data_IF_924217494173
#
_entry.id   IF_924217494173
#
_cell.length_a   1.000
_cell.length_b   1.000
_cell.length_c   1.000
_cell.angle_alpha   90.00
_cell.angle_beta   90.00
_cell.angle_gamma   90.00
#
_symmetry.space_group_name_H-M   'P 1'
#
loop_
_entity.id
_entity.type
_entity.pdbx_description
1 polymer ?
#
# COMPACT_ATOMS: atom_id res chain seq x y z
N UNK A 1 -13.46 -1.50 -16.79
CA UNK A 1 -12.89 -0.87 -15.62
C UNK A 1 -13.80 0.56 -15.67
N UNK A 2 -14.41 1.54 -16.11
CA UNK A 2 -15.43 2.53 -15.82
C UNK A 2 -16.53 2.09 -14.66
N UNK A 3 -17.35 1.06 -14.65
CA UNK A 3 -17.92 0.24 -14.00
C UNK A 3 -17.43 0.36 -12.44
N UNK A 4 -16.19 0.03 -11.71
CA UNK A 4 -15.63 -0.18 -10.91
C UNK A 4 -15.64 1.66 -9.89
N UNK A 5 -15.01 2.35 -10.83
CA UNK A 5 -14.82 4.26 -10.65
C UNK A 5 -16.27 4.77 -10.27
N UNK A 6 -17.60 4.59 -10.93
CA UNK A 6 -18.67 4.73 -10.86
C UNK A 6 -19.30 4.14 -9.78
N UNK A 7 -19.02 3.08 -8.59
CA UNK A 7 -19.39 2.96 -7.64
C UNK A 7 -18.43 3.41 -6.16
N UNK A 8 -17.65 3.32 -6.55
CA UNK A 8 -16.51 3.93 -5.14
C UNK A 8 -16.37 5.79 -5.38
N UNK A 9 -16.62 6.48 -6.23
CA UNK A 9 -16.60 7.78 -6.45
C UNK A 9 -18.21 8.29 -5.00
N UNK A 10 -19.13 7.93 -5.58
CA UNK A 10 -20.36 7.94 -4.67
C UNK A 10 -19.76 7.83 -2.71
N UNK A 11 -19.28 6.80 -2.54
CA UNK A 11 -19.00 6.46 -1.56
C UNK A 11 -17.72 7.41 -0.60
N UNK A 12 -16.80 7.73 -1.75
CA UNK A 12 -16.04 8.84 -1.43
C UNK A 12 -16.50 10.15 -1.04
N UNK A 13 -17.20 10.43 -2.30
CA UNK A 13 -18.11 11.76 -1.91
C UNK A 13 -18.56 11.97 -0.12
N UNK A 14 -19.50 10.85 -0.23
CA UNK A 14 -19.99 10.85 0.85
C UNK A 14 -19.09 10.76 2.05
N UNK A 15 -18.34 9.82 2.34
CA UNK A 15 -16.99 9.84 3.42
C UNK A 15 -16.44 11.32 3.60
N UNK A 16 -16.09 12.22 2.22
CA UNK A 16 -15.18 13.55 2.25
C UNK A 16 -16.81 14.24 2.95
N UNK A 17 -17.95 14.13 2.41
CA UNK A 17 -19.11 14.82 3.10
C UNK A 17 -18.89 15.17 4.68
N UNK A 18 -19.05 13.38 4.69
CA UNK A 18 -19.31 13.47 6.04
C UNK A 18 -18.37 13.81 6.73
N UNK A 19 -16.41 13.62 6.50
CA UNK A 19 -15.66 14.03 7.24
C UNK A 19 -15.64 15.66 7.32
N UNK A 20 -16.14 16.11 6.34
CA UNK A 20 -15.86 17.87 7.27
C UNK A 20 -17.26 17.99 7.86
N UNK A 21 -18.11 17.67 7.75
CA UNK A 21 -19.12 17.95 8.44
C UNK A 21 -19.11 17.23 10.11
N UNK A 22 -18.38 16.06 10.32
CA UNK A 22 -17.97 15.61 11.86
C UNK A 22 -16.87 16.02 12.38
N UNK A 23 -16.25 15.76 11.20
CA UNK A 23 -14.64 16.46 12.13
C UNK A 23 -14.50 18.39 12.27
N UNK A 24 -14.89 18.36 13.46
CA UNK A 24 -15.13 19.18 14.53
C UNK A 24 -13.09 20.06 14.29
N UNK A 25 -12.75 21.19 13.90
CA UNK A 25 -11.61 21.10 14.25
C UNK A 25 -11.36 21.66 15.43
N UNK A 26 -10.36 20.36 15.91
CA UNK A 26 -9.96 20.76 17.21
C UNK A 26 -8.87 21.87 17.47
N UNK A 27 -9.18 23.04 17.52
CA UNK A 27 -8.74 24.03 17.27
C UNK A 27 -7.23 23.79 18.55
N UNK A 28 -7.34 23.46 19.43
CA UNK A 28 -6.22 22.34 20.46
C UNK A 28 -4.97 21.80 19.79
N UNK A 29 -5.14 21.73 18.08
CA UNK A 29 -3.70 21.56 17.07
C UNK A 29 -2.97 22.58 17.03
N UNK A 30 -1.85 22.75 17.82
CA UNK A 30 -0.69 23.74 17.75
C UNK A 30 -0.52 23.03 16.29
N UNK A 31 -0.28 24.09 15.03
CA UNK A 31 -0.14 23.79 13.73
C UNK A 31 0.83 23.29 13.49
N UNK A 32 0.45 21.92 13.30
CA UNK A 32 1.27 20.74 13.20
C UNK A 32 2.18 20.96 11.78
N UNK A 33 3.10 21.15 11.44
CA UNK A 33 3.97 21.44 10.28
C UNK A 33 4.43 20.32 9.58
N UNK A 34 3.32 20.31 9.05
CA UNK A 34 3.02 18.28 8.11
C UNK A 34 5.22 18.59 7.47
N UNK A 35 5.11 17.58 7.86
CA UNK A 35 6.54 17.25 6.91
C UNK A 35 6.36 16.67 5.74
N UNK A 36 6.41 17.97 4.83
CA UNK A 36 6.36 17.89 2.95
C UNK A 36 7.29 17.07 2.90
N UNK A 37 8.78 17.33 3.97
CA UNK A 37 9.92 16.51 3.14
C UNK A 37 9.74 15.08 3.06
N UNK A 38 9.19 14.46 4.26
CA UNK A 38 9.17 13.36 4.71
C UNK A 38 8.39 12.52 3.41
N UNK A 39 6.82 13.57 3.34
CA UNK A 39 6.19 12.73 2.28
C UNK A 39 6.45 13.07 0.69
N UNK A 40 7.36 13.54 1.43
CA UNK A 40 7.67 13.49 -0.69
C UNK A 40 8.66 12.74 -0.97
N UNK A 41 9.71 12.49 0.16
CA UNK A 41 10.84 11.24 0.29
C UNK A 41 10.37 10.29 0.11
N UNK A 42 9.04 9.96 1.06
CA UNK A 42 8.93 8.88 1.19
C UNK A 42 7.85 7.88 0.02
N UNK A 43 7.62 9.11 -0.55
CA UNK A 43 6.19 9.08 -1.73
C UNK A 43 7.07 8.70 -3.07
N UNK A 44 7.82 9.99 -2.97
CA UNK A 44 8.44 9.73 -4.72
C UNK A 44 9.92 8.08 -4.15
N UNK A 45 10.28 7.88 -2.80
CA UNK A 45 10.49 6.37 -3.13
C UNK A 45 9.52 5.24 -3.23
N UNK A 46 8.72 4.94 -2.47
CA UNK A 46 7.44 4.24 -2.99
C UNK A 46 7.40 4.18 -4.31
N UNK A 47 6.87 5.19 -4.89
CA UNK A 47 7.14 5.27 -6.44
C UNK A 47 7.90 4.72 -7.09
N UNK A 48 9.14 4.90 -6.83
CA UNK A 48 10.37 4.59 -7.28
C UNK A 48 10.04 2.78 -7.61
N UNK A 49 9.83 2.93 -6.43
CA UNK A 49 10.02 0.94 -6.23
C UNK A 49 8.48 0.10 -6.93
N UNK A 50 7.58 1.09 -6.96
CA UNK A 50 6.18 0.34 -7.29
C UNK A 50 6.77 0.46 -8.89
N UNK A 51 7.56 0.89 -9.75
CA UNK A 51 7.76 1.47 -10.88
C UNK A 51 8.94 0.36 -11.11
N UNK A 52 9.45 0.27 -10.07
CA UNK A 52 10.52 -0.96 -10.61
C UNK A 52 10.29 -2.23 -10.18
N UNK A 53 9.22 -2.82 -9.60
CA UNK A 53 8.43 -4.05 -9.43
C UNK A 53 7.67 -4.07 -11.35
N UNK A 54 6.89 -3.30 -11.96
CA UNK A 54 5.94 -3.49 -12.88
C UNK A 54 6.93 -3.35 -14.18
N UNK A 55 8.36 -2.62 -14.31
CA UNK A 55 9.05 -2.39 -15.13
C UNK A 55 9.99 -3.87 -15.17
N UNK A 56 9.70 -4.87 -13.71
CA UNK A 56 10.68 -6.15 -13.93
C UNK A 56 10.43 -6.31 -14.81
N UNK A 57 8.91 -7.07 -14.94
CA UNK A 57 8.56 -7.73 -15.65
C UNK A 57 8.54 -7.91 -17.37
N UNK A 58 8.85 -6.14 -17.56
CA UNK A 58 9.35 -6.57 -19.18
C UNK A 58 10.85 -6.10 -19.26
N UNK A 59 11.41 -5.28 -18.55
CA UNK A 59 13.13 -4.76 -19.02
C UNK A 59 13.88 -6.10 -18.45
N UNK A 60 13.16 -7.38 -18.07
CA UNK A 60 13.71 -8.64 -16.85
C UNK A 60 14.23 -7.65 -15.47
N UNK A 61 13.75 -9.04 -14.63
CA UNK A 61 14.75 -8.51 -13.36
C UNK A 61 16.02 -8.34 -12.87
N UNK A 62 16.68 -8.99 -13.84
CA UNK A 62 18.41 -9.09 -13.93
C UNK A 62 18.83 -7.63 -14.89
N UNK A 63 17.98 -6.58 -15.43
CA UNK A 63 18.34 -5.65 -16.05
C UNK A 63 19.13 -4.39 -15.14
N UNK A 64 20.47 -4.02 -15.60
CA UNK A 64 20.64 -2.85 -14.83
C UNK A 64 20.11 -1.58 -14.52
N UNK A 65 18.95 -1.30 -15.46
CA UNK A 65 18.29 -0.52 -14.88
C UNK A 65 17.08 -0.69 -14.48
N UNK A 66 16.44 -1.61 -14.02
CA UNK A 66 15.89 -2.46 -13.20
C UNK A 66 16.09 -2.14 -11.20
N UNK A 67 17.86 -2.47 -11.42
CA UNK A 67 18.68 -2.29 -10.03
C UNK A 67 19.04 -0.93 -9.94
N UNK A 68 18.92 -0.24 -11.16
CA UNK A 68 19.16 1.13 -10.35
C UNK A 68 18.10 1.58 -9.95
N UNK A 69 16.86 1.76 -10.69
CA UNK A 69 15.31 2.05 -9.69
C UNK A 69 15.46 1.81 -8.63
N UNK A 70 15.35 0.48 -8.33
CA UNK A 70 16.19 -0.20 -6.81
C UNK A 70 16.60 0.12 -5.69
N UNK A 71 18.14 0.75 -5.96
CA UNK A 71 18.92 1.70 -5.36
C UNK A 71 18.58 2.86 -5.11
N UNK A 72 17.41 3.74 -6.20
CA UNK A 72 17.02 4.77 -6.04
C UNK A 72 15.93 4.65 -4.97
N UNK A 73 14.65 3.84 -5.12
CA UNK A 73 14.06 3.64 -4.23
C UNK A 73 14.81 3.79 -2.48
N UNK A 74 15.37 2.64 -2.31
CA UNK A 74 16.59 2.13 -1.34
C UNK A 74 17.34 3.73 -0.67
N UNK A 75 17.61 4.17 -1.70
CA UNK A 75 18.27 5.58 -1.16
C UNK A 75 17.45 6.70 -0.49
N UNK A 76 16.36 6.57 -1.53
CA UNK A 76 15.08 7.85 -1.02
C UNK A 76 14.65 7.24 0.50
N UNK A 77 14.22 6.17 0.81
CA UNK A 77 14.11 5.67 1.80
C UNK A 77 14.88 5.55 3.09
N UNK A 78 16.15 5.71 2.74
CA UNK A 78 17.08 5.77 3.38
C UNK A 78 17.26 7.58 4.15
N UNK A 79 17.44 8.18 2.71
CA UNK A 79 17.15 9.63 3.22
C UNK A 79 16.20 10.13 4.25
N UNK A 80 14.78 9.39 3.80
CA UNK A 80 13.27 9.92 4.65
C UNK A 80 13.57 9.06 6.00
N UNK A 81 14.36 8.31 6.97
CA UNK A 81 14.66 7.77 7.90
C UNK A 81 15.46 8.78 8.47
N UNK A 82 16.53 9.41 8.07
CA UNK A 82 17.52 10.32 8.67
C UNK A 82 16.63 11.81 8.49
N UNK A 83 15.70 11.83 7.60
CA UNK A 83 14.57 13.23 7.61
C UNK A 83 13.85 13.06 8.80
N UNK A 84 12.98 12.00 8.94
CA UNK A 84 12.36 11.86 9.81
C UNK A 84 12.57 11.59 11.80
N UNK A 85 13.94 11.31 11.69
CA UNK A 85 14.56 11.15 12.86
C UNK A 85 15.02 12.53 13.45
N UNK A 86 15.08 13.64 12.44
CA UNK A 86 15.19 14.89 12.33
C UNK A 86 13.92 15.71 12.63
N UNK A 87 13.32 15.43 12.58
CA UNK A 87 11.59 16.22 12.41
C UNK A 87 11.52 16.30 13.64
N UNK A 88 10.40 17.40 13.96
CA UNK A 88 9.58 17.55 15.61
C UNK A 88 8.33 16.96 15.49
N UNK A 89 7.66 16.72 14.01
CA UNK A 89 6.45 16.45 14.39
C UNK A 89 6.65 14.90 13.00
N UNK A 90 7.07 13.92 13.34
CA UNK A 90 7.47 12.93 12.28
C UNK A 90 6.11 12.34 11.99
N UNK A 91 6.34 11.78 10.44
CA UNK A 91 4.89 10.98 10.17
C UNK A 91 5.11 9.91 10.44
N UNK A 92 5.81 8.91 10.20
CA UNK A 92 5.89 7.53 11.30
C UNK A 92 6.91 7.66 12.71
N UNK A 93 6.54 7.56 13.61
CA UNK A 93 6.92 7.81 14.76
C UNK A 93 7.69 5.79 14.54
N UNK A 94 8.92 6.07 14.46
CA UNK A 94 9.86 5.07 14.50
C UNK A 94 10.36 4.70 15.51
N UNK A 95 9.87 4.79 16.81
CA UNK A 95 10.23 4.02 18.02
C UNK A 95 8.89 3.10 18.07
N UNK A 96 8.23 3.07 17.50
CA UNK A 96 7.10 2.35 17.87
C UNK A 96 7.58 0.68 17.03
N UNK A 97 8.62 0.67 16.27
CA UNK A 97 9.56 -0.33 15.58
C UNK A 97 10.45 -0.92 16.89
N UNK A 98 11.10 -0.18 17.80
CA UNK A 98 11.49 -0.98 18.75
C UNK A 98 10.49 -1.54 19.70
N UNK A 99 9.22 -1.89 19.87
CA UNK A 99 8.33 -2.23 20.73
C UNK A 99 8.11 -3.93 19.95
N UNK A 100 8.73 -4.56 20.03
CA UNK A 100 8.78 -5.90 19.97
C UNK A 100 7.68 -6.55 19.45
N UNK A 101 6.05 -6.26 20.00
CA UNK A 101 4.87 -6.70 19.87
C UNK A 101 4.39 -5.89 18.64
N UNK A 102 4.66 -4.79 18.60
CA UNK A 102 4.16 -3.80 17.33
C UNK A 102 5.26 -4.49 16.18
N UNK A 103 6.52 -4.90 16.02
CA UNK A 103 7.18 -5.05 15.33
C UNK A 103 6.72 -6.41 14.75
N UNK A 104 6.08 -7.40 15.54
CA UNK A 104 5.68 -8.94 15.17
C UNK A 104 4.71 -8.80 14.81
N UNK A 105 3.33 -7.98 15.70
CA UNK A 105 2.70 -7.48 14.94
C UNK A 105 2.05 -7.08 13.52
N UNK A 106 3.14 -5.87 12.92
CA UNK A 106 3.12 -5.69 11.49
C UNK A 106 3.74 -6.93 10.73
N UNK A 107 5.05 -7.89 10.93
CA UNK A 107 5.22 -8.93 10.29
C UNK A 107 4.22 -10.02 10.09
N UNK A 108 3.00 -10.28 11.27
CA UNK A 108 1.65 -10.93 10.90
C UNK A 108 0.79 -10.15 10.13
N UNK A 109 0.54 -8.99 10.06
CA UNK A 109 -0.60 -8.45 9.61
C UNK A 109 0.31 -8.48 7.63
N UNK A 110 2.01 -8.17 7.38
CA UNK A 110 2.00 -8.08 5.77
C UNK A 110 1.97 -9.64 5.90
N UNK A 111 2.97 -10.36 6.75
CA UNK A 111 2.44 -11.92 6.10
C UNK A 111 1.30 -12.46 5.65
N UNK A 112 0.06 -12.14 6.60
CA UNK A 112 -1.57 -12.28 5.99
C UNK A 112 -1.85 -11.28 4.86
N UNK A 113 -1.24 -10.39 4.48
CA UNK A 113 -1.67 -10.03 3.06
C UNK A 113 -0.89 -10.18 1.98
N UNK A 114 0.17 -10.88 2.31
CA UNK A 114 0.68 -11.28 1.19
C UNK A 114 0.04 -13.07 1.02
N UNK A 115 -0.10 -13.57 1.44
CA UNK A 115 -0.65 -14.74 2.34
C UNK A 115 -2.17 -14.82 1.28
N UNK A 116 -3.18 -14.03 1.73
CA UNK A 116 -4.69 -13.31 1.45
C UNK A 116 -4.24 -13.01 -0.17
N UNK A 117 -3.68 -12.18 -0.56
CA UNK A 117 -3.64 -12.01 -2.01
C UNK A 117 -3.12 -13.44 -2.72
N UNK A 118 -2.18 -13.94 -2.38
CA UNK A 118 -1.46 -15.66 -3.26
C UNK A 118 -2.63 -16.24 -3.46
N UNK A 119 -3.12 -16.53 -2.42
CA UNK A 119 -4.32 -17.54 -2.32
C UNK A 119 -5.17 -17.31 -2.99
N UNK A 120 -6.00 -15.60 -3.28
CA UNK A 120 -7.36 -15.48 -4.33
C UNK A 120 -6.66 -15.75 -5.50
N UNK A 121 -5.68 -15.74 -5.78
CA UNK A 121 -4.52 -15.70 -6.93
C UNK A 121 -4.88 -17.56 -7.59
N UNK A 122 -4.30 -17.94 -6.60
CA UNK A 122 -3.73 -19.20 -6.63
C UNK A 122 -5.27 -20.50 -7.02
N UNK A 123 -6.29 -20.31 -5.75
CA UNK A 123 -7.52 -20.80 -5.82
C UNK A 123 -8.18 -19.93 -7.11
N UNK A 124 -8.15 -19.15 -7.87
CA UNK A 124 -9.04 -18.62 -9.11
C UNK A 124 -8.53 -19.66 -10.19
N UNK A 125 -6.70 -19.76 -10.02
CA UNK A 125 -6.15 -20.43 -10.90
C UNK A 125 -6.37 -22.00 -10.73
N UNK A 126 -6.79 -22.74 -10.05
CA UNK A 126 -6.76 -23.63 -9.34
C UNK A 126 -8.08 -23.96 -9.84
N UNK A 127 -9.19 -23.60 -9.97
CA UNK A 127 -10.28 -23.41 -10.44
C UNK A 127 -10.50 -23.77 -11.69
N UNK A 128 -10.02 -22.69 -12.36
CA UNK A 128 -10.11 -23.16 -14.00
C UNK A 128 -9.07 -23.72 -14.44
N UNK A 129 -8.00 -23.92 -13.89
CA UNK A 129 -6.95 -25.01 -14.50
C UNK A 129 -7.11 -26.13 -14.20
N UNK A 130 -7.51 -26.82 -13.29
CA UNK A 130 -7.26 -28.00 -12.30
C UNK A 130 -8.81 -28.78 -12.64
N UNK A 131 -9.83 -27.74 -12.08
CA UNK A 131 -11.55 -27.91 -12.36
C UNK A 131 -11.73 -27.72 -13.58
N UNK A 132 -11.26 -27.00 -14.65
CA UNK A 132 -11.72 -26.91 -15.55
C UNK A 132 -13.03 -25.82 -15.76
N UNK A 133 -12.98 -25.10 -14.25
CA UNK A 133 -14.18 -24.53 -14.35
C UNK A 133 -14.56 -23.04 -15.30
N UNK A 134 -15.96 -22.73 -15.82
CA UNK A 134 -15.62 -21.27 -16.66
C UNK A 134 -14.80 -20.42 -15.28
N UNK A 135 -14.69 -19.12 -15.81
CA UNK A 135 -14.38 -17.79 -15.58
C UNK A 135 -15.69 -17.57 -14.41
N UNK A 136 -16.74 -17.75 -14.95
CA UNK A 136 -18.11 -16.91 -14.42
C UNK A 136 -18.24 -17.81 -13.32
N UNK A 137 -18.24 -19.04 -13.18
CA UNK A 137 -17.87 -20.11 -11.67
C UNK A 137 -17.07 -20.24 -10.98
N UNK A 138 -15.55 -20.08 -11.78
CA UNK A 138 -15.31 -19.93 -10.81
C UNK A 138 -15.54 -18.39 -9.71
N UNK A 139 -16.05 -17.61 -10.71
CA UNK A 139 -15.89 -15.95 -9.94
C UNK A 139 -17.15 -16.17 -9.08
N UNK A 140 -18.20 -16.92 -9.42
CA UNK A 140 -19.49 -16.97 -8.11
C UNK A 140 -19.14 -17.69 -6.70
N UNK A 141 -18.18 -18.72 -7.03
CA UNK A 141 -17.82 -19.46 -5.86
C UNK A 141 -17.14 -18.84 -5.05
N UNK A 142 -16.12 -17.32 -5.45
CA UNK A 142 -15.19 -16.82 -4.95
C UNK A 142 -15.90 -15.72 -4.14
N UNK A 143 -17.53 -15.74 -4.44
CA UNK A 143 -18.32 -14.38 -3.79
C UNK A 143 -18.36 -15.10 -2.29
N UNK A 144 -18.59 -16.18 -1.56
CA UNK A 144 -18.87 -16.18 -0.38
C UNK A 144 -17.18 -16.56 0.18
N UNK A 145 -16.23 -16.55 -0.25
CA UNK A 145 -15.34 -15.99 0.41
C UNK A 145 -14.63 -14.69 0.25
N UNK A 146 -15.38 -13.54 -0.54
CA UNK A 146 -15.36 -12.01 -0.69
C UNK A 146 -16.23 -11.39 0.31
N UNK A 147 -17.50 -12.34 0.60
CA UNK A 147 -18.45 -11.27 1.16
C UNK A 147 -18.21 -11.39 2.83
#
# INVERSE_FOLDING_TARGET
MAFHVLRVVPIGIVGLVTGILILKDDKSSEKTKTDWLGVLTYGTGLTALLIALSVAQTWGWISEKTFGLFAVALFLWIIFIFIEKKVKHPLFHLGLFAYREYSIGLGITMSYCIGYFAVTILLTLYMQAALHLSPLESGLLLIPLKA
#
